data_IF_438505016135
#
_entry.id   IF_438505016135
#
_cell.length_a   1.000
_cell.length_b   1.000
_cell.length_c   1.000
_cell.angle_alpha   90.00
_cell.angle_beta   90.00
_cell.angle_gamma   90.00
#
_symmetry.space_group_name_H-M   'P 1'
#
loop_
_entity.id
_entity.type
_entity.pdbx_description
1 polymer ?
#
# COMPACT_ATOMS: atom_id res chain seq x y z
N UNK A 1 -11.05 -30.07 26.57
CA UNK A 1 -12.32 -29.53 26.88
C UNK A 1 -13.39 -28.67 25.28
N UNK A 2 -14.48 -29.05 25.10
CA UNK A 2 -15.16 -29.11 24.42
C UNK A 2 -15.69 -27.29 24.33
N UNK A 3 -15.52 -26.70 23.25
CA UNK A 3 -16.02 -25.08 23.84
C UNK A 3 -17.40 -24.84 24.34
N UNK A 4 -18.48 -26.34 24.04
CA UNK A 4 -19.93 -26.08 24.69
C UNK A 4 -19.77 -25.86 26.28
N UNK A 5 -18.75 -26.65 26.39
CA UNK A 5 -18.85 -26.75 28.13
C UNK A 5 -17.71 -25.79 28.86
N UNK A 6 -17.82 -24.50 27.98
CA UNK A 6 -16.39 -23.53 28.27
C UNK A 6 -17.50 -22.47 29.27
N UNK A 7 -17.64 -21.34 30.04
CA UNK A 7 -18.10 -20.35 30.53
C UNK A 7 -17.68 -19.19 29.44
N UNK A 8 -18.02 -18.29 28.91
CA UNK A 8 -18.39 -17.26 27.88
C UNK A 8 -16.92 -16.30 28.34
N UNK A 9 -16.60 -15.84 29.75
CA UNK A 9 -14.83 -15.84 29.92
C UNK A 9 -14.43 -16.25 29.05
N UNK A 10 -14.12 -17.70 29.81
CA UNK A 10 -12.96 -18.63 29.18
C UNK A 10 -12.99 -19.09 27.51
N UNK A 11 -13.95 -18.89 27.05
CA UNK A 11 -14.39 -18.89 25.55
C UNK A 11 -13.99 -17.45 24.85
N UNK A 12 -13.85 -16.80 25.81
CA UNK A 12 -13.66 -15.57 24.92
C UNK A 12 -11.88 -15.02 25.16
N UNK A 13 -11.35 -15.89 26.21
CA UNK A 13 -10.19 -16.02 26.38
C UNK A 13 -9.45 -16.76 25.31
N UNK A 14 -10.01 -17.73 24.47
CA UNK A 14 -9.49 -18.46 23.42
C UNK A 14 -8.89 -17.57 22.59
N UNK A 15 -9.33 -16.96 22.12
CA UNK A 15 -8.76 -16.07 21.35
C UNK A 15 -7.59 -15.30 21.17
N UNK A 16 -6.77 -15.28 22.38
CA UNK A 16 -5.42 -15.18 22.60
C UNK A 16 -4.54 -15.91 23.20
N UNK A 17 -5.39 -17.55 22.94
CA UNK A 17 -4.53 -17.92 23.62
C UNK A 17 -4.57 -19.62 22.68
N UNK A 18 -5.67 -19.32 21.54
CA UNK A 18 -5.66 -20.29 20.35
C UNK A 18 -4.62 -19.76 19.32
N UNK A 19 -4.00 -18.74 19.28
CA UNK A 19 -2.81 -18.36 18.04
C UNK A 19 -3.77 -18.16 16.86
N UNK A 20 -3.33 -18.99 15.64
CA UNK A 20 -3.72 -18.84 14.22
C UNK A 20 -4.73 -19.95 14.13
N UNK A 21 -4.93 -21.16 14.80
CA UNK A 21 -5.61 -22.24 14.79
C UNK A 21 -6.64 -22.50 15.35
N UNK A 22 -8.09 -21.50 15.93
CA UNK A 22 -9.04 -21.57 16.12
C UNK A 22 -9.55 -22.13 15.24
N UNK A 23 -10.65 -22.99 15.32
CA UNK A 23 -11.42 -23.93 13.85
C UNK A 23 -13.05 -23.41 14.05
N UNK A 24 -13.84 -24.23 12.55
CA UNK A 24 -14.80 -23.79 12.63
C UNK A 24 -16.12 -23.71 14.22
N UNK A 25 -15.56 -25.10 15.05
CA UNK A 25 -16.28 -25.51 16.20
C UNK A 25 -16.54 -24.52 17.17
N UNK A 26 -15.05 -23.38 17.17
CA UNK A 26 -15.25 -21.63 18.34
C UNK A 26 -16.25 -21.31 17.56
N UNK A 27 -15.89 -20.86 15.97
CA UNK A 27 -16.78 -19.52 15.25
C UNK A 27 -18.41 -20.14 15.98
N UNK A 28 -18.72 -21.74 15.64
CA UNK A 28 -20.11 -22.23 15.64
C UNK A 28 -20.80 -21.65 17.30
N UNK A 29 -20.16 -21.68 18.32
CA UNK A 29 -20.22 -21.68 19.59
C UNK A 29 -20.33 -20.10 20.18
N UNK A 30 -19.44 -19.72 19.47
CA UNK A 30 -19.08 -17.85 19.92
C UNK A 30 -20.50 -17.07 18.95
N UNK A 31 -21.08 -17.64 17.39
CA UNK A 31 -22.16 -17.47 17.18
C UNK A 31 -23.60 -17.79 17.37
N UNK A 32 -23.29 -18.85 18.81
CA UNK A 32 -24.43 -19.38 19.16
C UNK A 32 -24.94 -18.65 20.93
N UNK A 33 -23.55 -18.34 20.98
CA UNK A 33 -23.93 -16.78 22.07
C UNK A 33 -23.06 -15.48 21.91
N UNK A 34 -24.07 -15.10 20.89
CA UNK A 34 -23.40 -13.43 20.20
C UNK A 34 -24.17 -12.35 21.14
N UNK A 35 -24.86 -12.54 21.97
CA UNK A 35 -25.26 -12.22 22.97
C UNK A 35 -24.32 -11.57 24.26
N UNK A 36 -23.44 -13.13 24.76
CA UNK A 36 -22.50 -12.74 25.81
C UNK A 36 -21.17 -12.19 25.12
N UNK A 37 -20.84 -12.89 23.80
CA UNK A 37 -19.66 -12.44 23.50
C UNK A 37 -19.34 -11.39 22.94
N UNK A 38 -20.70 -10.65 22.14
CA UNK A 38 -20.59 -9.12 21.39
C UNK A 38 -19.54 -8.21 22.61
N UNK A 39 -20.11 -7.76 23.42
CA UNK A 39 -19.45 -6.73 24.29
C UNK A 39 -17.97 -7.29 24.96
N UNK A 40 -17.67 -8.50 24.81
CA UNK A 40 -16.46 -8.68 25.23
C UNK A 40 -15.11 -9.07 23.65
N UNK A 41 -15.83 -9.42 22.94
CA UNK A 41 -15.39 -9.07 21.71
C UNK A 41 -14.82 -7.52 21.35
N UNK A 42 -16.00 -6.67 21.28
CA UNK A 42 -15.64 -5.05 21.35
C UNK A 42 -14.83 -4.90 22.25
N UNK A 43 -14.68 -5.06 23.86
CA UNK A 43 -13.97 -4.80 24.68
C UNK A 43 -12.35 -4.99 24.37
N UNK A 44 -11.98 -6.25 23.73
CA UNK A 44 -10.73 -6.16 23.09
C UNK A 44 -10.06 -5.88 21.92
N UNK A 45 -11.52 -5.08 21.38
CA UNK A 45 -10.75 -3.75 19.67
C UNK A 45 -10.36 -2.66 20.78
N UNK A 46 -11.14 -2.33 21.84
CA UNK A 46 -10.04 -0.88 22.37
C UNK A 46 -9.22 -0.55 23.03
N UNK A 47 -8.52 -1.61 23.42
CA UNK A 47 -8.09 -1.87 24.27
C UNK A 47 -6.38 -1.93 23.42
N UNK A 48 -5.90 -1.17 23.40
CA UNK A 48 -4.59 -0.71 22.24
C UNK A 48 -3.47 -1.30 22.71
N UNK A 49 -3.07 -2.08 24.22
CA UNK A 49 -2.10 -3.20 24.34
C UNK A 49 -2.22 -4.43 24.38
N UNK A 50 -3.51 -4.52 23.20
CA UNK A 50 -3.59 -5.96 22.62
C UNK A 50 -2.94 -6.17 21.48
N UNK A 51 -2.34 -4.85 20.44
CA UNK A 51 -2.04 -4.59 19.43
C UNK A 51 -0.89 -5.01 19.06
N UNK A 52 -0.24 -4.58 20.68
CA UNK A 52 1.22 -4.42 20.48
C UNK A 52 2.19 -5.98 21.16
N UNK A 53 1.27 -7.31 21.29
CA UNK A 53 1.81 -8.42 21.19
C UNK A 53 2.31 -8.66 20.33
N UNK A 54 3.78 -9.01 20.41
CA UNK A 54 4.69 -10.01 19.47
C UNK A 54 4.19 -11.87 19.49
N UNK A 55 3.97 -12.04 20.54
CA UNK A 55 3.65 -13.48 20.75
C UNK A 55 1.89 -14.08 20.34
N UNK A 56 1.84 -14.95 20.68
CA UNK A 56 0.81 -15.74 20.08
C UNK A 56 -0.53 -14.75 20.05
N UNK A 57 -0.65 -13.91 21.93
CA UNK A 57 -1.54 -13.31 22.11
C UNK A 57 -1.34 -12.39 20.92
N UNK A 58 -1.32 -11.70 20.21
CA UNK A 58 -1.38 -10.92 19.54
C UNK A 58 -2.64 -11.36 18.12
N UNK A 59 -2.78 -12.38 18.02
CA UNK A 59 -4.06 -13.22 17.15
C UNK A 59 -5.31 -12.98 17.99
N UNK A 60 -5.17 -12.17 19.61
CA UNK A 60 -6.88 -12.08 19.58
C UNK A 60 -7.41 -10.84 19.15
N UNK A 61 -7.03 -9.73 18.28
CA UNK A 61 -7.49 -8.65 17.81
C UNK A 61 -7.48 -9.48 16.35
N UNK A 62 -7.07 -9.91 16.25
CA UNK A 62 -7.78 -10.35 14.36
C UNK A 62 -8.69 -11.19 14.62
N UNK A 63 -8.58 -12.12 15.33
CA UNK A 63 -9.90 -13.14 16.04
C UNK A 63 -10.98 -12.29 15.90
N UNK A 64 -11.14 -10.93 17.16
CA UNK A 64 -12.18 -10.23 17.34
C UNK A 64 -12.40 -9.46 16.33
N UNK A 65 -11.76 -8.70 15.81
CA UNK A 65 -12.10 -8.52 14.40
C UNK A 65 -13.50 -9.41 13.18
N UNK A 66 -12.80 -10.31 12.94
CA UNK A 66 -13.61 -11.82 11.92
C UNK A 66 -14.65 -12.05 13.08
N UNK A 67 -14.65 -12.71 14.17
CA UNK A 67 -15.60 -12.76 15.09
C UNK A 67 -16.80 -11.58 14.72
N UNK A 68 -16.27 -10.71 14.92
CA UNK A 68 -17.27 -9.45 15.29
C UNK A 68 -17.93 -9.63 13.54
N UNK A 69 -17.27 -9.13 12.25
CA UNK A 69 -17.78 -9.22 11.54
C UNK A 69 -18.51 -10.76 10.77
N UNK A 70 -18.25 -11.81 11.43
CA UNK A 70 -19.15 -12.72 11.09
C UNK A 70 -20.68 -12.53 12.03
N UNK A 71 -20.62 -12.25 13.28
CA UNK A 71 -21.67 -11.68 14.06
C UNK A 71 -22.48 -11.24 13.57
N UNK A 72 -21.82 -10.62 12.64
CA UNK A 72 -22.62 -8.94 11.86
C UNK A 72 -23.77 -8.38 12.74
N UNK A 73 -23.06 -7.65 14.07
CA UNK A 73 -23.87 -6.84 14.97
C UNK A 73 -23.89 -5.33 14.70
N UNK A 74 -24.84 -4.67 14.17
CA UNK A 74 -24.72 -3.19 14.28
C UNK A 74 -23.69 -2.68 15.54
N UNK A 75 -24.09 -3.18 16.66
CA UNK A 75 -23.43 -2.39 17.99
C UNK A 75 -22.02 -2.61 18.10
N UNK A 76 -21.38 -3.12 17.19
CA UNK A 76 -19.65 -3.74 17.12
C UNK A 76 -18.63 -2.70 16.13
N UNK A 77 -19.85 -1.78 15.48
CA UNK A 77 -19.33 -0.77 14.61
C UNK A 77 -18.06 0.11 14.87
N UNK A 78 -18.26 0.95 15.99
CA UNK A 78 -17.06 1.68 16.60
C UNK A 78 -15.92 0.87 16.92
N UNK A 79 -16.51 -0.51 17.69
CA UNK A 79 -14.90 -1.17 17.83
C UNK A 79 -14.25 -1.62 16.79
N UNK A 80 -15.07 -1.99 15.89
CA UNK A 80 -14.14 -2.55 14.03
C UNK A 80 -13.19 -0.71 13.34
N UNK A 81 -14.29 -0.15 13.85
CA UNK A 81 -13.97 1.54 13.40
C UNK A 81 -12.41 2.10 13.83
N UNK A 82 -12.49 1.71 15.55
CA UNK A 82 -10.99 1.76 16.42
C UNK A 82 -10.04 1.03 16.18
N UNK A 83 -10.66 -0.42 15.80
CA UNK A 83 -9.60 -1.79 15.10
C UNK A 83 -8.84 -0.70 13.91
N UNK A 84 -9.56 -0.26 13.29
CA UNK A 84 -9.28 0.35 11.55
C UNK A 84 -7.94 1.12 12.20
N UNK A 85 -8.26 2.23 12.45
CA UNK A 85 -6.87 3.14 13.22
C UNK A 85 -6.09 2.59 13.56
N UNK A 86 -5.80 1.37 14.54
CA UNK A 86 -5.07 0.80 15.56
C UNK A 86 -4.23 -0.27 14.20
N UNK A 87 -4.90 -1.16 13.16
CA UNK A 87 -4.09 -1.69 12.89
C UNK A 87 -3.65 -0.95 11.61
N UNK A 88 -3.98 0.07 11.00
CA UNK A 88 -3.18 1.01 9.80
C UNK A 88 -2.23 1.47 10.40
N UNK A 89 -1.74 2.01 12.24
CA UNK A 89 -0.77 2.35 12.55
C UNK A 89 0.50 1.48 12.88
N UNK A 90 -0.32 0.30 12.78
CA UNK A 90 1.00 -1.46 13.21
C UNK A 90 0.81 -2.02 12.23
N UNK A 91 0.24 -1.36 10.83
CA UNK A 91 0.61 -2.15 9.62
C UNK A 91 0.09 -3.86 10.00
N UNK A 92 -1.20 -3.93 10.41
CA UNK A 92 -1.52 -5.36 10.80
C UNK A 92 -2.59 -5.68 9.67
N UNK A 93 -1.99 -5.86 8.61
CA UNK A 93 -2.68 -6.75 7.01
C UNK A 93 -4.15 -7.59 7.20
N UNK A 94 -3.97 -8.88 8.28
CA UNK A 94 -4.77 -9.72 8.51
C UNK A 94 -5.95 -9.00 8.52
N UNK A 95 -6.46 -7.56 9.56
CA UNK A 95 -7.63 -6.67 10.19
C UNK A 95 -7.67 -5.59 8.92
N UNK A 96 -6.84 -4.98 8.26
CA UNK A 96 -7.20 -4.23 6.97
C UNK A 96 -7.94 -5.18 6.01
N UNK A 97 -7.13 -5.83 5.85
CA UNK A 97 -7.83 -6.93 5.04
C UNK A 97 -9.18 -7.38 4.68
N UNK A 98 -10.01 -7.34 6.41
CA UNK A 98 -11.29 -8.59 6.88
C UNK A 98 -12.30 -7.08 7.04
N UNK A 99 -11.44 -5.77 7.70
CA UNK A 99 -12.72 -4.66 7.50
C UNK A 99 -13.49 -4.30 7.02
N UNK A 100 -13.42 -3.97 4.80
CA UNK A 100 -14.28 -4.09 4.77
C UNK A 100 -15.14 -5.22 4.39
N UNK A 101 -15.28 -6.23 4.87
CA UNK A 101 -16.35 -6.93 4.55
C UNK A 101 -17.38 -7.53 5.70
N UNK A 102 -16.31 -6.99 7.24
CA UNK A 102 -17.08 -6.81 8.49
C UNK A 102 -17.73 -5.45 8.09
N UNK A 103 -17.75 -4.61 7.81
CA UNK A 103 -18.77 -2.90 7.54
C UNK A 103 -19.79 -3.51 6.80
N UNK A 104 -19.69 -4.55 5.33
CA UNK A 104 -20.53 -4.93 4.23
C UNK A 104 -21.44 -5.68 5.21
N UNK A 105 -21.15 -6.79 6.07
CA UNK A 105 -22.10 -7.55 6.69
C UNK A 105 -23.04 -6.78 7.97
N UNK A 106 -22.41 -5.78 8.22
CA UNK A 106 -23.45 -4.82 9.15
C UNK A 106 -24.44 -4.73 8.52
N UNK A 107 -24.74 -4.59 6.95
CA UNK A 107 -25.36 -4.16 6.35
C UNK A 107 -25.53 -2.15 6.26
N UNK A 108 -26.68 -1.85 5.13
CA UNK A 108 -26.72 -0.42 5.17
C UNK A 108 -27.07 0.69 6.21
N UNK A 109 -27.44 0.02 7.41
CA UNK A 109 -27.25 0.55 8.76
C UNK A 109 -25.92 1.13 9.42
N UNK A 110 -24.96 0.55 8.77
CA UNK A 110 -23.67 1.70 9.20
C UNK A 110 -23.31 1.97 8.15
N UNK A 111 -23.92 2.48 7.10
CA UNK A 111 -23.49 3.76 6.58
C UNK A 111 -23.20 5.13 6.68
N UNK A 112 -24.02 5.56 7.81
CA UNK A 112 -23.92 6.85 8.28
C UNK A 112 -22.73 6.80 9.16
N UNK A 113 -22.24 5.77 10.03
CA UNK A 113 -21.40 6.11 11.10
C UNK A 113 -20.07 6.26 10.50
N UNK A 114 -19.76 4.91 9.06
CA UNK A 114 -18.88 4.99 8.27
C UNK A 114 -18.60 6.54 7.96
N UNK A 115 -19.50 7.24 7.45
CA UNK A 115 -19.36 8.54 6.83
C UNK A 115 -18.99 9.40 7.69
N UNK A 116 -19.30 9.14 8.78
CA UNK A 116 -19.54 10.28 9.87
C UNK A 116 -17.54 9.99 10.79
N UNK A 117 -17.37 9.14 10.62
CA UNK A 117 -15.43 8.27 10.84
C UNK A 117 -15.07 8.83 9.55
N UNK A 118 -15.17 8.98 8.46
CA UNK A 118 -14.25 9.20 7.60
C UNK A 118 -14.18 10.80 7.20
N UNK A 119 -14.99 11.24 7.42
CA UNK A 119 -15.18 13.09 7.43
C UNK A 119 -14.33 13.26 8.33
N UNK A 120 -14.67 12.95 9.79
CA UNK A 120 -14.01 13.17 10.97
C UNK A 120 -12.53 12.70 10.83
N UNK A 121 -11.73 11.42 10.30
CA UNK A 121 -10.23 11.64 10.09
C UNK A 121 -9.95 12.62 9.64
N UNK A 122 -10.57 12.40 7.61
CA UNK A 122 -10.00 13.37 7.09
C UNK A 122 -9.95 15.17 7.90
N UNK A 123 -10.74 15.28 8.08
CA UNK A 123 -11.28 17.08 9.03
C UNK A 123 -9.18 17.13 10.04
N UNK A 124 -9.71 15.63 10.86
CA UNK A 124 -7.90 15.68 11.38
C UNK A 124 -6.68 15.60 10.75
N UNK A 125 -7.06 15.17 9.27
CA UNK A 125 -5.48 14.49 9.10
C UNK A 125 -5.28 13.62 8.99
N UNK A 126 -5.68 12.71 9.77
CA UNK A 126 -5.64 11.33 9.39
C UNK A 126 -5.78 10.07 8.27
N UNK A 127 -5.51 10.36 7.20
CA UNK A 127 -5.38 9.57 5.87
C UNK A 127 -6.05 8.18 6.36
N UNK A 128 -6.02 7.24 7.05
CA UNK A 128 -6.49 5.70 7.45
C UNK A 128 -7.88 6.12 7.38
N UNK A 129 -8.57 5.91 6.14
CA UNK A 129 -10.24 5.64 5.79
C UNK A 129 -10.22 4.96 4.72
N UNK A 130 -9.21 3.96 4.04
CA UNK A 130 -9.39 3.53 2.92
C UNK A 130 -10.03 2.35 3.33
N UNK A 131 -10.29 1.55 4.55
CA UNK A 131 -10.88 0.47 4.89
C UNK A 131 -12.43 0.27 4.87
N UNK A 132 -12.83 1.25 5.34
CA UNK A 132 -13.78 2.09 5.42
C UNK A 132 -14.63 2.76 4.40
N UNK A 133 -13.97 3.08 3.22
CA UNK A 133 -13.92 3.40 1.57
C UNK A 133 -14.57 2.34 0.87
N UNK A 134 -13.30 1.06 1.38
CA UNK A 134 -13.98 -0.20 0.54
C UNK A 134 -15.10 -0.83 1.29
N UNK A 135 -15.13 -0.26 2.38
CA UNK A 135 -16.89 -0.92 3.15
C UNK A 135 -17.46 -0.22 2.18
N UNK A 136 -18.01 0.98 1.87
CA UNK A 136 -18.74 1.57 1.52
C UNK A 136 -19.17 0.96 0.01
N UNK A 137 -18.04 0.85 -0.64
CA UNK A 137 -17.75 0.29 -1.99
C UNK A 137 -18.74 -1.43 -2.03
N UNK A 138 -18.26 -2.43 -1.15
CA UNK A 138 -19.09 -3.76 -0.71
C UNK A 138 -20.51 -2.90 -0.54
N UNK A 139 -20.79 -1.95 0.32
CA UNK A 139 -22.22 -1.87 0.51
C UNK A 139 -23.08 -1.62 -1.15
N UNK A 140 -22.37 -0.48 -1.50
CA UNK A 140 -22.72 -0.09 -3.00
C UNK A 140 -22.71 -1.38 -3.79
N UNK A 141 -22.11 -2.30 -3.72
CA UNK A 141 -22.12 -3.73 -4.53
C UNK A 141 -23.43 -4.44 -3.84
N UNK A 142 -23.71 -4.93 -2.65
CA UNK A 142 -24.96 -5.50 -2.16
C UNK A 142 -26.19 -5.32 -2.20
N UNK A 143 -26.13 -3.59 -2.09
CA UNK A 143 -27.43 -2.83 -1.91
C UNK A 143 -27.74 -1.96 -3.00
N UNK A 144 -28.44 -2.36 -3.98
CA UNK A 144 -28.47 -1.52 -5.10
C UNK A 144 -29.46 -0.13 -4.41
N UNK A 145 -30.35 -0.25 -3.64
CA UNK A 145 -31.35 0.66 -2.68
C UNK A 145 -30.02 1.87 -2.29
N UNK A 146 -29.22 1.84 -1.79
CA UNK A 146 -27.88 2.46 -1.27
C UNK A 146 -26.85 3.31 -2.21
N UNK A 147 -26.95 2.54 -3.55
CA UNK A 147 -26.01 3.12 -4.18
C UNK A 147 -25.94 4.64 -4.86
N UNK A 148 -26.82 5.32 -5.11
CA UNK A 148 -27.02 6.83 -5.07
C UNK A 148 -26.50 7.53 -4.20
N UNK A 149 -26.63 7.04 -3.07
CA UNK A 149 -26.23 7.59 -1.41
C UNK A 149 -25.22 7.52 -1.11
N UNK A 150 -24.52 6.45 -1.82
CA UNK A 150 -22.95 6.17 -1.25
C UNK A 150 -22.03 6.90 -2.80
N UNK A 151 -22.55 6.43 -3.81
CA UNK A 151 -21.59 7.10 -4.76
C UNK A 151 -21.65 9.05 -4.87
N UNK A 152 -22.86 9.43 -4.37
CA UNK A 152 -23.19 10.69 -4.13
C UNK A 152 -21.77 11.27 -2.64
N UNK A 153 -21.93 10.37 -1.90
CA UNK A 153 -20.81 10.83 -0.75
C UNK A 153 -19.78 10.68 -1.53
N UNK A 154 -18.96 9.95 -1.84
CA UNK A 154 -17.86 9.35 -2.43
C UNK A 154 -17.56 10.50 -3.08
N UNK A 155 -18.16 11.14 -4.25
CA UNK A 155 -18.12 12.13 -5.05
C UNK A 155 -17.83 13.42 -4.66
N UNK A 156 -18.95 13.94 -3.09
CA UNK A 156 -18.41 14.69 -2.53
C UNK A 156 -17.53 14.78 -1.83
N UNK A 157 -16.68 13.79 -1.29
CA UNK A 157 -15.76 13.70 -0.55
C UNK A 157 -14.18 13.45 -1.75
N UNK A 158 -14.29 12.82 -3.04
CA UNK A 158 -13.54 13.55 -4.30
C UNK A 158 -13.41 15.12 -4.47
N UNK A 159 -14.32 15.68 -4.39
CA UNK A 159 -14.39 17.17 -4.40
C UNK A 159 -14.09 18.21 -3.01
N UNK A 160 -14.19 17.35 -2.04
CA UNK A 160 -13.45 17.81 -1.02
C UNK A 160 -12.63 18.03 -0.29
N UNK A 161 -11.70 16.78 -1.42
CA UNK A 161 -10.31 16.43 -0.33
C UNK A 161 -8.89 17.64 -1.25
N UNK A 162 -9.36 18.89 -1.12
CA UNK A 162 -8.57 19.99 -1.66
C UNK A 162 -7.22 19.67 -0.63
N UNK A 163 -6.11 18.63 -1.22
CA UNK A 163 -4.51 18.78 -0.61
C UNK A 163 -4.58 17.66 -0.41
N UNK A 164 -5.40 16.56 -0.43
CA UNK A 164 -5.11 15.14 -0.04
C UNK A 164 -5.29 14.59 -1.01
N UNK A 165 -3.86 14.43 -2.14
CA UNK A 165 -4.01 14.14 -3.54
C UNK A 165 -3.97 11.86 -3.63
N UNK A 166 -3.74 11.44 -2.77
CA UNK A 166 -3.60 10.36 -2.74
C UNK A 166 -5.30 9.65 -2.69
N UNK A 167 -5.85 10.26 -1.38
CA UNK A 167 -7.63 9.91 -1.35
C UNK A 167 -8.00 10.07 -2.49
N UNK A 168 -7.75 11.25 -3.25
CA UNK A 168 -8.55 12.00 -4.11
C UNK A 168 -8.21 11.19 -5.41
N UNK A 169 -7.02 10.20 -5.97
CA UNK A 169 -6.52 9.67 -7.00
C UNK A 169 -7.12 8.30 -6.52
N UNK A 170 -7.48 7.56 -5.43
CA UNK A 170 -7.93 6.30 -5.24
C UNK A 170 -9.13 6.32 -5.24
N UNK A 171 -10.17 7.28 -5.05
CA UNK A 171 -11.82 7.63 -5.48
C UNK A 171 -11.98 7.98 -6.91
N UNK A 172 -11.32 8.46 -7.57
CA UNK A 172 -10.52 8.66 -9.26
C UNK A 172 -10.65 7.20 -9.50
N UNK A 173 -9.53 6.34 -8.91
CA UNK A 173 -9.56 5.02 -9.50
C UNK A 173 -10.78 3.89 -9.56
N UNK A 174 -11.32 4.14 -8.37
CA UNK A 174 -12.80 3.81 -7.70
C UNK A 174 -13.63 4.02 -8.50
N UNK A 175 -13.58 4.93 -8.86
CA UNK A 175 -15.14 5.84 -9.91
C UNK A 175 -14.90 4.99 -11.52
N UNK A 176 -13.90 5.26 -11.96
CA UNK A 176 -13.35 4.57 -13.40
C UNK A 176 -13.51 3.19 -13.24
N UNK A 177 -13.19 2.39 -11.94
CA UNK A 177 -13.78 1.01 -11.99
C UNK A 177 -14.96 0.72 -12.06
N UNK A 178 -15.54 1.35 -10.97
CA UNK A 178 -17.27 1.20 -10.85
C UNK A 178 -17.41 1.75 -12.28
N UNK A 179 -16.91 1.87 -13.10
CA UNK A 179 -17.67 1.82 -14.57
C UNK A 179 -18.38 4.08 -14.85
N UNK A 180 -17.81 4.35 -14.23
CA UNK A 180 -18.41 5.61 -14.19
C UNK A 180 -17.77 7.06 -15.47
N UNK A 181 -17.84 6.44 -16.71
CA UNK A 181 -17.52 6.94 -18.06
C UNK A 181 -17.44 8.46 -17.89
N UNK A 182 -18.77 8.85 -17.44
CA UNK A 182 -19.07 10.22 -17.48
C UNK A 182 -18.18 11.10 -16.59
N UNK A 183 -17.44 10.41 -15.54
CA UNK A 183 -16.35 11.41 -14.96
C UNK A 183 -15.14 11.74 -15.77
N UNK A 184 -15.14 11.26 -16.67
CA UNK A 184 -13.27 10.90 -17.22
C UNK A 184 -13.29 12.50 -17.69
N UNK A 185 -14.20 13.40 -18.15
CA UNK A 185 -13.77 14.71 -18.69
C UNK A 185 -13.55 15.01 -17.16
N UNK A 186 -13.69 15.56 -15.76
CA UNK A 186 -13.48 15.54 -14.76
C UNK A 186 -12.21 15.60 -13.95
N UNK A 187 -11.61 14.06 -14.30
CA UNK A 187 -10.91 13.47 -13.78
C UNK A 187 -10.04 13.98 -14.71
N UNK A 188 -9.65 14.12 -15.91
CA UNK A 188 -8.76 14.54 -16.91
C UNK A 188 -8.33 15.99 -15.99
N UNK A 189 -9.11 16.74 -15.85
CA UNK A 189 -9.14 18.28 -15.64
C UNK A 189 -8.09 18.36 -14.05
N UNK A 190 -8.49 16.89 -13.20
CA UNK A 190 -7.80 17.03 -12.09
C UNK A 190 -6.54 16.38 -11.97
N UNK A 191 -5.90 16.03 -13.53
CA UNK A 191 -4.70 15.16 -13.68
C UNK A 191 -4.04 15.98 -14.28
N UNK A 192 -4.33 17.00 -15.08
CA UNK A 192 -3.76 18.24 -15.93
C UNK A 192 -3.30 19.48 -14.52
N UNK A 193 -4.51 19.38 -13.86
CA UNK A 193 -4.08 20.00 -12.69
C UNK A 193 -3.12 20.10 -11.72
N UNK A 194 -2.39 18.59 -11.99
CA UNK A 194 -1.75 18.11 -10.66
C UNK A 194 -2.35 17.87 -9.59
N UNK A 195 -3.78 17.53 -9.56
CA UNK A 195 -3.98 17.41 -8.85
C UNK A 195 -4.66 15.84 -8.28
N UNK A 196 -3.88 14.82 -8.91
CA UNK A 196 -3.90 13.34 -9.05
C UNK A 196 -2.12 13.10 -8.11
N UNK A 197 -2.31 12.46 -7.65
CA UNK A 197 -0.93 11.92 -7.50
C UNK A 197 -0.46 10.34 -7.93
N UNK A 198 0.62 11.03 -8.93
CA UNK A 198 0.84 10.33 -10.12
C UNK A 198 2.07 8.73 -9.69
N UNK A 199 2.15 8.79 -8.21
CA UNK A 199 3.09 7.45 -7.68
C UNK A 199 1.71 6.51 -7.43
N UNK A 200 0.45 6.38 -7.28
CA UNK A 200 -0.62 5.75 -6.96
C UNK A 200 -1.19 5.70 -8.40
N UNK A 201 -1.69 6.10 -8.91
CA UNK A 201 -2.03 6.00 -10.11
C UNK A 201 -1.71 7.11 -11.27
N UNK A 202 -1.37 6.35 -12.80
CA UNK A 202 -1.26 7.28 -13.82
C UNK A 202 -2.20 7.49 -14.42
N UNK A 203 -2.32 8.56 -15.72
CA UNK A 203 -3.53 8.65 -16.40
C UNK A 203 -3.47 7.29 -17.70
N UNK A 204 -2.88 7.03 -17.82
CA UNK A 204 -2.94 5.52 -18.70
C UNK A 204 -3.29 4.44 -17.55
N UNK A 205 -3.34 4.19 -16.31
CA UNK A 205 -3.97 3.11 -15.40
C UNK A 205 -5.56 3.60 -15.81
N UNK A 206 -5.66 4.88 -15.26
CA UNK A 206 -7.14 5.41 -15.40
C UNK A 206 -7.79 5.57 -16.53
N UNK A 207 -7.20 5.88 -17.61
CA UNK A 207 -7.43 4.54 -18.91
C UNK A 207 -8.07 3.70 -19.51
N UNK A 208 -7.02 2.55 -18.36
CA UNK A 208 -7.27 1.49 -18.87
C UNK A 208 -8.75 0.66 -18.15
N UNK A 209 -8.65 1.44 -16.59
CA UNK A 209 -10.08 1.59 -15.79
C UNK A 209 -11.32 1.80 -16.60
N UNK A 210 -10.96 2.86 -16.94
CA UNK A 210 -12.52 3.35 -18.06
C UNK A 210 -13.08 1.68 -18.97
N UNK A 211 -11.71 2.07 -19.86
CA UNK A 211 -12.09 1.11 -20.80
C UNK A 211 -12.18 -0.94 -20.59
N UNK A 212 -11.84 -0.53 -19.07
CA UNK A 212 -12.24 -2.38 -18.85
C UNK A 212 -13.71 -2.53 -18.48
N UNK A 213 -13.93 -4.12 -18.11
CA UNK A 213 -15.19 -4.10 -18.07
C UNK A 213 -15.25 -3.52 -16.44
N UNK A 214 -16.59 -3.05 -15.95
CA UNK A 214 -16.76 -2.12 -14.47
C UNK A 214 -16.69 -3.76 -13.69
N UNK A 215 -15.87 -3.38 -12.79
CA UNK A 215 -15.76 -3.88 -11.47
C UNK A 215 -15.29 -2.93 -10.54
N UNK A 216 -15.65 -2.95 -9.87
CA UNK A 216 -15.95 -2.26 -8.70
C UNK A 216 -14.66 -2.70 -7.61
N UNK A 217 -13.87 -1.20 -6.48
CA UNK A 217 -12.93 -1.71 -6.36
C UNK A 217 -13.59 -2.99 -4.30
N UNK A 218 -14.86 -3.46 -5.03
CA UNK A 218 -15.11 -4.17 -3.90
C UNK A 218 -14.27 -4.90 -3.17
N UNK A 219 -13.69 -4.97 -1.71
CA UNK A 219 -13.10 -5.74 -1.30
C UNK A 219 -14.04 -7.35 -0.51
N UNK A 220 -14.01 -8.44 -0.89
CA UNK A 220 -14.85 -9.16 -0.70
C UNK A 220 -13.41 -10.21 0.01
N UNK A 221 -14.22 -10.86 1.26
CA UNK A 221 -13.91 -11.90 1.62
C UNK A 221 -14.84 -13.14 2.40
N UNK A 222 -14.69 -14.01 2.48
CA UNK A 222 -15.25 -14.86 3.27
C UNK A 222 -14.51 -14.99 4.70
N UNK A 223 -14.94 -14.49 5.55
CA UNK A 223 -14.68 -14.46 7.23
C UNK A 223 -14.52 -16.07 7.45
N UNK A 224 -15.38 -16.46 7.42
CA UNK A 224 -15.53 -18.08 7.85
C UNK A 224 -14.34 -18.95 7.53
N UNK A 225 -14.01 -19.00 5.92
CA UNK A 225 -13.15 -19.35 5.87
C UNK A 225 -11.64 -19.62 6.85
N UNK A 226 -11.50 -18.52 6.86
CA UNK A 226 -10.29 -18.03 7.90
C UNK A 226 -10.45 -19.05 9.09
N UNK A 227 -11.39 -19.72 9.46
CA UNK A 227 -11.32 -20.88 10.19
C UNK A 227 -11.64 -22.21 9.99
N UNK A 228 -11.35 -22.38 8.81
CA UNK A 228 -11.37 -23.69 7.99
C UNK A 228 -9.71 -24.32 8.36
N UNK A 229 -10.00 -25.90 8.42
CA UNK A 229 -9.22 -26.69 8.74
C UNK A 229 -8.04 -26.64 7.21
N UNK A 230 -8.06 -26.24 6.22
CA UNK A 230 -7.61 -25.97 4.81
C UNK A 230 -6.30 -24.92 4.98
N UNK A 231 -7.41 -23.56 5.79
CA UNK A 231 -6.98 -22.51 5.83
C UNK A 231 -6.02 -22.32 6.79
N UNK A 232 -6.33 -22.77 8.21
CA UNK A 232 -5.52 -23.07 8.81
C UNK A 232 -4.02 -23.77 8.90
N UNK A 233 -4.24 -24.63 8.04
CA UNK A 233 -3.01 -25.93 7.88
C UNK A 233 -2.05 -25.18 6.74
N UNK A 234 -3.03 -24.34 5.88
CA UNK A 234 -1.66 -23.26 5.10
C UNK A 234 -1.15 -22.39 5.52
N UNK A 235 -1.84 -21.67 6.71
CA UNK A 235 -1.25 -20.72 7.75
C UNK A 235 0.20 -21.07 8.18
N UNK A 236 -0.36 -22.25 9.06
CA UNK A 236 1.14 -22.97 9.58
C UNK A 236 2.04 -23.77 8.32
N UNK A 237 1.80 -23.79 7.48
CA UNK A 237 2.88 -24.50 6.22
C UNK A 237 3.66 -23.33 6.09
N UNK A 238 2.94 -21.71 5.96
CA UNK A 238 3.46 -20.52 5.83
C UNK A 238 4.55 -20.38 6.64
N UNK A 239 4.17 -20.11 7.99
CA UNK A 239 4.86 -19.72 9.09
C UNK A 239 6.03 -20.72 9.35
N UNK A 240 6.01 -22.11 8.84
CA UNK A 240 6.76 -23.35 9.03
C UNK A 240 7.58 -23.20 8.37
N UNK A 241 7.66 -22.74 7.10
CA UNK A 241 8.58 -22.36 5.87
C UNK A 241 9.29 -20.94 6.33
N UNK A 242 8.51 -19.83 6.63
CA UNK A 242 8.73 -18.67 7.39
C UNK A 242 9.90 -18.68 8.19
N UNK A 243 9.65 -19.51 9.50
CA UNK A 243 10.46 -20.06 10.41
C UNK A 243 11.86 -20.78 9.89
N UNK A 244 11.41 -21.61 9.14
CA UNK A 244 12.54 -22.65 8.10
C UNK A 244 13.40 -21.63 7.69
N UNK A 245 13.09 -20.54 7.22
CA UNK A 245 13.88 -19.76 6.21
C UNK A 245 14.28 -18.76 7.04
N UNK A 246 14.06 -18.44 7.79
CA UNK A 246 14.28 -17.77 8.96
C UNK A 246 15.79 -18.09 9.79
N UNK A 247 15.39 -19.60 10.18
CA UNK A 247 16.44 -20.23 10.90
C UNK A 247 17.56 -20.26 9.77
N UNK A 248 17.34 -20.97 8.90
CA UNK A 248 18.23 -21.46 7.73
C UNK A 248 19.16 -20.05 7.48
N UNK A 249 18.69 -18.86 7.07
CA UNK A 249 19.03 -17.58 6.89
C UNK A 249 19.92 -16.98 8.26
N UNK A 250 19.92 -16.93 9.45
CA UNK A 250 20.69 -17.61 10.63
C UNK A 250 21.77 -17.87 10.18
N UNK A 251 21.87 -18.87 10.40
CA UNK A 251 22.87 -20.42 9.95
C UNK A 251 23.84 -19.02 8.78
N UNK A 252 23.54 -19.23 7.54
CA UNK A 252 23.84 -19.19 6.00
C UNK A 252 24.64 -17.94 6.59
N UNK A 253 23.69 -16.88 7.15
CA UNK A 253 24.20 -15.61 7.43
C UNK A 253 25.05 -15.35 7.87
N UNK A 254 25.24 -16.23 9.53
CA UNK A 254 26.29 -16.27 10.44
C UNK A 254 27.74 -16.98 9.45
N UNK A 255 26.91 -17.98 8.65
CA UNK A 255 28.33 -18.44 8.44
C UNK A 255 29.11 -17.69 7.04
N UNK A 256 28.84 -16.61 6.61
CA UNK A 256 28.83 -15.48 5.14
C UNK A 256 29.74 -14.47 5.96
N UNK A 257 29.32 -14.19 7.42
CA UNK A 257 29.73 -13.39 8.00
C UNK A 257 31.15 -13.68 8.97
N UNK A 258 31.34 -14.73 9.24
CA UNK A 258 32.66 -15.03 10.22
C UNK A 258 33.13 -16.06 9.28
N UNK A 259 33.11 -16.29 8.03
CA UNK A 259 33.54 -16.97 6.77
C UNK A 259 35.25 -17.05 6.96
N UNK A 260 35.64 -15.71 7.18
CA UNK A 260 37.14 -15.15 6.78
C UNK A 260 37.32 -15.08 7.92
N UNK A 261 36.93 -15.59 9.53
CA UNK A 261 37.71 -15.90 10.83
C UNK A 261 37.86 -17.62 11.16
N UNK A 262 37.05 -18.49 10.54
CA UNK A 262 37.22 -19.79 9.96
C UNK A 262 38.35 -20.36 9.94
N UNK A 263 39.18 -21.04 10.67
CA UNK A 263 40.71 -21.43 9.87
C UNK A 263 39.71 -22.68 9.27
N UNK A 264 40.61 -22.46 8.13
CA UNK A 264 40.75 -23.28 7.25
C UNK A 264 40.62 -24.90 7.39
N UNK A 265 41.61 -25.72 7.89
CA UNK A 265 41.63 -26.49 8.88
C UNK A 265 41.17 -27.45 10.08
N UNK A 266 40.04 -26.32 10.27
CA UNK A 266 39.34 -26.61 11.33
C UNK A 266 38.08 -27.05 10.57
N UNK A 267 37.02 -28.18 11.96
CA UNK A 267 36.15 -28.86 11.99
C UNK A 267 34.97 -27.99 11.24
N UNK A 268 34.63 -28.15 10.45
CA UNK A 268 32.96 -27.42 9.14
C UNK A 268 32.46 -26.80 10.32
N UNK A 269 31.99 -25.86 10.95
CA UNK A 269 30.97 -25.33 11.61
C UNK A 269 29.39 -25.63 11.32
N UNK A 270 29.21 -26.75 10.37
CA UNK A 270 27.99 -27.28 10.37
C UNK A 270 27.84 -28.67 10.72
N UNK A 271 28.89 -28.92 11.38
CA UNK A 271 29.37 -30.19 12.24
C UNK A 271 28.66 -31.37 11.38
N UNK A 272 29.25 -31.55 10.05
CA UNK A 272 29.58 -32.63 9.55
C UNK A 272 30.93 -33.33 9.70
N UNK A 273 31.85 -32.79 10.53
CA UNK A 273 33.32 -33.75 10.64
C UNK A 273 34.37 -33.32 9.82
N UNK A 274 33.97 -32.58 8.22
CA UNK A 274 35.35 -32.94 7.74
C UNK A 274 35.84 -30.98 7.72
N UNK A 275 36.61 -31.06 7.21
CA UNK A 275 37.31 -29.87 6.45
C UNK A 275 36.85 -28.71 6.01
N UNK A 276 36.69 -26.82 7.04
CA UNK A 276 36.29 -26.15 6.68
C UNK A 276 36.08 -25.84 5.35
N UNK A 277 37.62 -25.99 4.53
CA UNK A 277 38.11 -25.77 3.13
C UNK A 277 37.17 -26.59 2.18
N UNK A 278 36.94 -27.79 2.66
CA UNK A 278 36.59 -29.33 1.72
C UNK A 278 35.39 -29.15 1.89
N UNK A 279 34.10 -28.76 2.80
CA UNK A 279 33.05 -28.65 3.07
C UNK A 279 31.85 -27.58 2.57
N UNK A 280 32.26 -26.12 3.20
CA UNK A 280 31.48 -24.99 2.71
C UNK A 280 32.14 -24.20 2.64
N UNK A 281 33.41 -23.71 2.42
CA UNK A 281 34.33 -22.58 2.15
C UNK A 281 33.59 -22.36 0.97
N UNK A 282 33.84 -23.50 -0.39
CA UNK A 282 32.99 -23.30 -1.49
C UNK A 282 31.97 -22.83 -2.08
N UNK A 283 31.00 -23.65 -1.03
CA UNK A 283 29.68 -22.63 -1.02
C UNK A 283 29.80 -21.57 -0.62
N UNK A 284 30.22 -20.83 0.30
CA UNK A 284 30.50 -19.49 0.76
C UNK A 284 31.08 -18.50 -0.01
N UNK A 285 32.02 -18.97 -0.74
CA UNK A 285 32.56 -17.96 -1.64
C UNK A 285 31.69 -17.98 -3.25
N UNK A 286 31.18 -19.02 -3.36
CA UNK A 286 30.02 -18.78 -4.27
C UNK A 286 29.21 -17.67 -3.97
N UNK A 287 28.56 -18.16 -2.97
CA UNK A 287 27.32 -17.62 -2.28
C UNK A 287 27.27 -15.93 -2.07
N UNK A 288 28.84 -15.86 -1.59
CA UNK A 288 29.12 -14.27 -1.01
C UNK A 288 29.01 -13.56 -2.74
N UNK A 289 29.73 -14.41 -3.55
CA UNK A 289 30.15 -13.67 -4.91
C UNK A 289 28.15 -13.37 -6.04
N UNK A 290 27.33 -14.54 -5.58
CA UNK A 290 25.80 -13.79 -5.92
C UNK A 290 24.98 -13.16 -5.31
N UNK A 291 25.67 -12.85 -4.13
CA UNK A 291 24.66 -12.09 -3.33
C UNK A 291 24.99 -10.59 -3.19
N UNK A 292 26.69 -10.29 -3.72
CA UNK A 292 27.18 -9.34 -4.22
C UNK A 292 26.56 -8.71 -5.55
N UNK A 293 26.16 -9.46 -6.46
CA UNK A 293 25.77 -8.83 -7.90
C UNK A 293 24.22 -9.14 -7.83
N UNK A 294 23.98 -9.77 -6.88
CA UNK A 294 22.30 -9.52 -6.43
C UNK A 294 22.10 -8.06 -6.00
N UNK A 295 22.63 -7.66 -4.63
CA UNK A 295 23.06 -6.59 -4.36
C UNK A 295 23.29 -5.51 -5.63
N UNK A 296 23.76 -5.64 -6.15
CA UNK A 296 24.56 -4.55 -7.49
C UNK A 296 23.06 -4.39 -8.16
N UNK A 297 22.46 -5.53 -8.87
CA UNK A 297 20.71 -5.57 -9.59
C UNK A 297 19.86 -5.07 -8.47
N UNK A 298 20.31 -5.26 -7.26
CA UNK A 298 18.72 -4.51 -6.31
C UNK A 298 18.97 -3.02 -6.32
N UNK A 299 19.80 -3.09 -5.95
CA UNK A 299 20.64 -1.40 -6.20
C UNK A 299 20.48 -0.71 -7.31
N UNK A 300 20.44 -1.25 -8.62
CA UNK A 300 20.03 -0.78 -9.68
C UNK A 300 18.43 -0.54 -9.95
N UNK A 301 17.91 -1.55 -9.55
CA UNK A 301 16.48 -1.87 -9.54
C UNK A 301 16.03 -0.31 -8.49
N UNK A 302 16.48 -0.11 -7.84
CA UNK A 302 16.01 0.69 -6.62
C UNK A 302 16.06 1.94 -6.96
N UNK A 303 17.40 2.01 -7.42
CA UNK A 303 17.43 3.41 -8.17
C UNK A 303 16.83 3.99 -9.59
N UNK A 304 16.61 2.61 -10.16
CA UNK A 304 15.82 2.75 -11.29
C UNK A 304 13.98 2.88 -11.00
N UNK A 305 13.57 2.63 -9.44
CA UNK A 305 12.60 2.81 -8.84
C UNK A 305 12.51 4.59 -8.55
N UNK A 306 13.58 5.05 -7.76
CA UNK A 306 13.55 5.93 -7.05
C UNK A 306 13.41 7.68 -8.11
N UNK A 307 14.14 7.02 -9.52
CA UNK A 307 14.35 8.09 -10.74
C UNK A 307 12.68 8.00 -11.02
N UNK A 308 11.83 6.82 -11.32
CA UNK A 308 10.29 7.18 -11.77
C UNK A 308 9.38 7.51 -10.61
N UNK A 309 10.14 7.15 -9.39
CA UNK A 309 9.32 8.07 -8.53
C UNK A 309 8.94 9.99 -8.35
N UNK A 310 10.48 10.09 -8.28
CA UNK A 310 10.65 11.47 -8.52
C UNK A 310 10.66 12.18 -9.37
N UNK A 311 10.45 11.18 -11.04
CA UNK A 311 9.75 12.00 -12.02
C UNK A 311 8.24 12.22 -12.21
N UNK A 312 7.50 11.41 -11.08
CA UNK A 312 5.97 11.33 -11.06
C UNK A 312 5.92 12.67 -10.19
N UNK A 313 6.60 12.75 -8.85
CA UNK A 313 6.36 13.47 -8.06
C UNK A 313 6.61 14.93 -8.51
N UNK A 314 7.82 15.11 -9.20
CA UNK A 314 8.18 16.34 -10.36
C UNK A 314 7.77 17.19 -11.21
N UNK A 315 6.32 15.84 -12.59
CA UNK A 315 5.45 16.21 -12.93
C UNK A 315 4.38 16.71 -12.13
N UNK A 316 4.06 16.20 -11.14
CA UNK A 316 3.07 16.68 -10.50
C UNK A 316 3.11 17.95 -9.64
N UNK A 317 4.49 18.44 -9.46
CA UNK A 317 4.88 19.71 -8.78
C UNK A 317 4.95 20.83 -10.17
N UNK A 318 5.27 20.14 -11.06
CA UNK A 318 5.19 21.03 -12.54
C UNK A 318 3.69 21.66 -13.01
N UNK A 319 2.50 20.25 -12.87
CA UNK A 319 1.47 20.13 -13.41
C UNK A 319 0.63 21.92 -12.55
N UNK A 320 0.95 21.12 -10.77
CA UNK A 320 0.24 22.16 -9.74
C UNK A 320 0.50 23.54 -10.23
N UNK A 321 1.88 23.60 -10.30
CA UNK A 321 2.49 25.23 -10.69
C UNK A 321 1.83 26.08 -12.31
N UNK A 322 1.73 25.15 -12.68
CA UNK A 322 1.33 25.82 -14.06
C UNK A 322 -0.26 26.05 -13.60
N UNK A 323 -0.80 25.09 -13.63
CA UNK A 323 -2.37 25.12 -12.77
C UNK A 323 -2.92 26.29 -11.91
N UNK A 324 -1.95 26.78 -10.80
CA UNK A 324 -2.34 27.61 -10.39
C UNK A 324 -2.51 28.99 -10.83
N UNK A 325 -1.53 28.72 -12.08
CA UNK A 325 -1.51 30.68 -12.84
C UNK A 325 -2.55 30.22 -14.27
N UNK A 326 -3.09 29.14 -14.25
CA UNK A 326 -4.15 29.04 -15.62
C UNK A 326 -3.03 28.65 -16.98
N UNK A 327 -2.12 28.22 -16.20
CA UNK A 327 -1.32 28.12 -17.95
C UNK A 327 -0.45 25.66 -17.99
N UNK A 328 -1.97 25.51 -17.07
CA UNK A 328 -1.80 24.05 -17.61
C UNK A 328 -1.42 23.34 -18.79
N UNK A 329 -1.82 23.75 -20.02
CA UNK A 329 -1.68 23.87 -21.21
C UNK A 329 -0.51 23.35 -21.34
N UNK A 330 0.72 24.50 -20.68
CA UNK A 330 2.04 24.52 -20.61
C UNK A 330 2.39 23.06 -20.72
N UNK A 331 2.17 22.21 -19.93
CA UNK A 331 2.45 20.84 -19.01
C UNK A 331 3.29 19.75 -20.19
N UNK A 332 1.93 20.03 -21.36
CA UNK A 332 2.69 18.93 -22.17
C UNK A 332 3.77 18.97 -23.53
N UNK A 333 3.81 20.37 -23.56
CA UNK A 333 4.93 20.38 -24.29
C UNK A 333 6.01 20.61 -23.55
N UNK A 334 6.24 20.89 -22.35
CA UNK A 334 7.52 20.73 -21.77
C UNK A 334 7.67 19.20 -21.38
N UNK A 335 6.82 18.60 -21.19
CA UNK A 335 6.64 16.74 -21.50
C UNK A 335 7.41 16.24 -22.72
N UNK A 336 6.93 16.93 -23.62
CA UNK A 336 7.63 16.52 -24.83
C UNK A 336 8.59 17.23 -25.21
N UNK A 337 9.31 18.24 -24.49
CA UNK A 337 10.31 18.89 -25.03
C UNK A 337 11.34 17.90 -23.80
N UNK A 338 11.20 18.10 -22.80
CA UNK A 338 12.30 16.98 -22.04
C UNK A 338 12.52 15.44 -22.61
N UNK A 339 11.36 14.90 -22.83
CA UNK A 339 11.34 13.33 -24.03
C UNK A 339 12.50 13.33 -24.77
N UNK A 340 12.18 14.56 -25.81
CA UNK A 340 12.93 14.57 -27.12
C UNK A 340 14.41 15.02 -26.69
N UNK A 341 14.53 15.82 -25.58
CA UNK A 341 16.55 16.20 -25.22
C UNK A 341 17.01 14.48 -24.38
N UNK A 342 15.96 13.72 -23.42
CA UNK A 342 16.44 13.02 -23.12
C UNK A 342 16.32 11.96 -23.99
N UNK A 343 15.56 11.33 -24.68
CA UNK A 343 16.11 10.66 -25.82
C UNK A 343 16.87 10.68 -26.92
N UNK A 344 17.73 12.41 -26.83
CA UNK A 344 18.47 12.30 -27.92
C UNK A 344 19.98 11.70 -27.91
N UNK A 345 20.33 10.86 -28.61
CA UNK A 345 21.72 9.68 -28.24
C UNK A 345 23.03 10.57 -29.06
N UNK A 346 22.90 12.05 -29.43
CA UNK A 346 23.63 12.39 -29.95
C UNK A 346 24.41 13.77 -29.00
N UNK A 347 25.78 13.78 -28.51
CA UNK A 347 26.55 15.06 -27.58
C UNK A 347 26.27 16.41 -28.24
N UNK A 348 26.15 16.39 -29.82
CA UNK A 348 25.74 18.13 -30.12
C UNK A 348 24.11 18.34 -29.72
N UNK A 349 23.01 17.63 -29.38
CA UNK A 349 22.05 17.82 -28.80
C UNK A 349 21.81 18.47 -27.47
N UNK A 350 22.76 17.16 -27.17
CA UNK A 350 22.89 17.24 -25.10
C UNK A 350 23.55 18.96 -24.92
N UNK A 351 24.54 19.28 -25.95
CA UNK A 351 25.44 20.55 -25.15
C UNK A 351 24.45 21.77 -25.94
N UNK A 352 23.71 21.73 -26.22
CA UNK A 352 22.48 23.06 -25.57
C UNK A 352 22.01 22.85 -24.67
N UNK A 353 22.74 23.78 -23.80
CA UNK A 353 22.43 23.37 -21.81
C UNK A 353 20.85 23.52 -22.06
N UNK A 354 20.56 23.05 -20.64
CA UNK A 354 19.33 22.79 -20.16
C UNK A 354 18.43 24.03 -20.34
N UNK A 355 18.49 25.09 -19.91
CA UNK A 355 18.51 26.48 -20.12
C UNK A 355 17.41 26.81 -21.33
N UNK A 356 19.07 26.50 -22.16
CA UNK A 356 18.57 27.25 -23.80
C UNK A 356 17.21 26.16 -24.59
N UNK A 357 17.36 25.10 -24.52
CA UNK A 357 16.40 23.93 -24.81
C UNK A 357 14.97 24.20 -24.05
N UNK A 358 14.90 24.88 -23.00
CA UNK A 358 13.59 25.54 -22.21
C UNK A 358 13.78 27.14 -22.59
N UNK A 359 14.23 27.69 -23.17
CA UNK A 359 14.04 29.10 -23.25
C UNK A 359 12.90 29.22 -23.89
N UNK A 360 11.76 28.49 -24.78
CA UNK A 360 10.81 29.13 -25.26
C UNK A 360 9.81 29.62 -24.44
N UNK A 361 9.69 28.05 -23.35
CA UNK A 361 9.08 28.38 -22.58
C UNK A 361 9.07 29.55 -21.45
N UNK A 362 10.05 29.70 -21.16
CA UNK A 362 10.25 30.69 -20.22
C UNK A 362 9.86 32.00 -20.54
N UNK A 363 9.28 31.96 -21.73
CA UNK A 363 8.82 33.44 -21.95
C UNK A 363 7.84 33.38 -22.44
N UNK A 364 6.82 32.19 -21.98
CA UNK A 364 5.03 31.59 -21.86
C UNK A 364 4.47 31.60 -20.89
N UNK A 365 5.88 31.06 -19.54
CA UNK A 365 5.16 31.22 -18.37
C UNK A 365 5.43 32.38 -17.54
N UNK A 366 4.22 32.74 -16.56
CA UNK A 366 4.03 33.95 -16.24
C UNK A 366 4.31 33.63 -14.53
N UNK A 367 5.70 34.13 -14.59
CA UNK A 367 6.50 34.35 -13.23
C UNK A 367 6.37 35.75 -12.67
N UNK A 368 5.71 36.00 -11.07
CA UNK A 368 5.21 36.42 -10.54
C UNK A 368 6.82 37.74 -9.71
N UNK A 369 7.46 36.67 -9.27
CA UNK A 369 8.88 36.90 -8.46
C UNK A 369 10.10 36.19 -9.24
N UNK A 370 10.83 36.29 -8.84
CA UNK A 370 12.49 35.56 -8.93
C UNK A 370 12.23 34.42 -8.37
N UNK A 371 11.52 34.58 -6.84
CA UNK A 371 11.66 33.14 -6.15
C UNK A 371 10.51 32.10 -7.17
N UNK A 372 9.13 32.50 -7.52
CA UNK A 372 8.54 31.66 -8.47
C UNK A 372 9.46 31.17 -9.26
N UNK A 373 10.22 31.52 -10.02
CA UNK A 373 11.19 31.04 -11.13
C UNK A 373 11.83 30.54 -10.76
N UNK A 374 12.70 30.37 -9.41
CA UNK A 374 13.65 29.34 -9.17
C UNK A 374 12.64 28.49 -8.44
N UNK A 375 11.80 28.30 -8.23
CA UNK A 375 10.82 27.06 -7.77
C UNK A 375 10.65 26.58 -9.36
N UNK A 376 10.10 27.04 -9.97
CA UNK A 376 9.58 26.51 -11.33
C UNK A 376 10.84 25.83 -11.82
N UNK A 377 11.82 26.19 -11.47
CA UNK A 377 13.38 26.11 -12.40
C UNK A 377 13.69 24.81 -11.66
N UNK A 378 13.52 24.65 -10.42
CA UNK A 378 14.07 23.66 -9.37
C UNK A 378 13.24 22.05 -9.60
N UNK A 379 11.63 22.55 -9.77
CA UNK A 379 11.09 21.36 -10.46
C UNK A 379 11.06 20.94 -11.89
N UNK A 380 11.57 21.69 -12.41
CA UNK A 380 11.97 21.38 -13.70
C UNK A 380 13.04 20.58 -13.98
N UNK A 381 14.03 20.59 -13.51
CA UNK A 381 15.75 20.66 -13.71
C UNK A 381 15.45 19.23 -13.02
N UNK A 382 15.05 18.69 -11.81
CA UNK A 382 14.74 17.65 -10.95
C UNK A 382 13.88 16.90 -11.71
N UNK A 383 12.67 17.43 -12.45
CA UNK A 383 11.76 16.68 -13.17
C UNK A 383 12.39 15.63 -14.78
N UNK A 384 13.63 16.95 -15.11
CA UNK A 384 14.34 16.45 -16.20
C UNK A 384 15.79 15.32 -16.03
N UNK A 385 15.84 15.77 -14.86
CA UNK A 385 17.12 14.40 -14.64
C UNK A 385 16.96 13.40 -14.15
N UNK A 386 15.64 13.43 -13.11
CA UNK A 386 15.10 12.23 -13.41
C UNK A 386 14.72 11.46 -14.51
N UNK A 387 13.90 11.98 -15.56
CA UNK A 387 13.74 11.65 -16.31
C UNK A 387 15.46 10.91 -17.47
N UNK A 388 15.97 11.86 -17.51
CA UNK A 388 17.20 11.36 -18.35
C UNK A 388 17.95 10.12 -17.08
N UNK A 389 17.85 10.31 -16.49
CA UNK A 389 18.45 9.42 -15.18
C UNK A 389 17.74 7.87 -15.95
N UNK A 390 16.76 7.80 -16.28
CA UNK A 390 15.75 6.65 -16.65
C UNK A 390 15.96 5.73 -18.11
N UNK A 391 17.20 6.82 -18.80
CA UNK A 391 17.87 6.94 -20.09
C UNK A 391 18.69 6.43 -20.30
N UNK A 392 19.53 6.43 -18.76
CA UNK A 392 20.95 6.63 -18.46
C UNK A 392 21.88 5.68 -18.87
N UNK A 393 21.29 3.93 -18.26
CA UNK A 393 21.31 3.00 -18.83
C UNK A 393 21.27 2.10 -20.46
N UNK A 394 21.12 3.63 -21.20
CA UNK A 394 21.56 2.80 -22.57
C UNK A 394 22.88 3.84 -23.03
N UNK A 395 23.73 2.92 -23.09
CA UNK A 395 25.24 3.68 -22.37
C UNK A 395 25.53 4.67 -23.71
N UNK A 396 26.01 6.05 -23.37
CA UNK A 396 26.37 6.72 -24.11
C UNK A 396 26.18 8.05 -23.34
N UNK A 397 27.43 8.33 -22.57
CA UNK A 397 28.44 8.70 -21.94
C UNK A 397 27.69 9.39 -20.88
N UNK A 398 27.92 9.59 -19.79
CA UNK A 398 27.64 10.25 -18.66
C UNK A 398 28.22 11.72 -18.41
N UNK A 399 27.52 12.84 -18.00
CA UNK A 399 28.23 14.38 -17.54
C UNK A 399 26.90 14.95 -16.55
N UNK A 400 26.51 14.60 -15.15
CA UNK A 400 25.96 15.03 -14.33
C UNK A 400 25.43 16.70 -14.38
N UNK A 401 24.32 16.94 -14.76
CA UNK A 401 24.68 18.72 -14.99
C UNK A 401 24.33 18.81 -13.50
N UNK A 402 25.47 19.47 -12.79
CA UNK A 402 25.92 20.07 -11.65
C UNK A 402 25.49 21.62 -12.39
#
# INVERSE_FOLDING_TARGET
MAYKDMDDGLLARQIFSGEDRLGADFVKEVKRRREAMLPMLCEVLFHEENYDWEDGRGWGVIHAVYLLGIIADLRSVDSLLEASGFAADRQIDWINEALPECYARLGPSAIPRLRDHIRANIVNGEPYVVNEILGLWNLWHDFIDVREGVEAFLLELLMETAGDFIIRTNLMADFAQAGRRDLRTLFRQYYDRGEADLETVTWEDLESFFEDRPNPPASRRNLEEFYDPDAIRERERHWAIREAMFRQRDWESWLLENMERIVLKEPCPCGSGGLYEQCHLPWAESERGRLLQEDDLAQTRMKARSFVSQERAEETALRRFLAARGQADLFPLIKRRALEIARATTSKSRSRGFTAAFQTFFGQVEFRSKDEFNEFMEHLTAYYNALTAQFADHPGNGRHLH
#
